data_IF_275593477409
#
_entry.id   IF_275593477409
#
_cell.length_a   1.000
_cell.length_b   1.000
_cell.length_c   1.000
_cell.angle_alpha   90.00
_cell.angle_beta   90.00
_cell.angle_gamma   90.00
#
_symmetry.space_group_name_H-M   'P 1'
#
loop_
_entity.id
_entity.type
_entity.pdbx_description
1 polymer ?
#
# COMPACT_ATOMS: atom_id res chain seq x y z
N UNK A 1 55.66 -23.30 38.46
CA UNK A 1 55.50 -22.74 36.85
C UNK A 1 53.71 -23.20 36.57
N UNK A 2 52.65 -22.75 36.06
CA UNK A 2 51.59 -23.18 35.98
C UNK A 2 51.54 -22.48 34.15
N UNK A 3 51.15 -23.56 33.27
CA UNK A 3 50.69 -22.80 31.70
C UNK A 3 49.67 -22.60 31.90
N UNK A 4 49.49 -21.43 31.12
CA UNK A 4 48.00 -20.59 30.65
C UNK A 4 47.87 -21.43 29.02
N UNK A 5 46.75 -22.48 29.43
CA UNK A 5 46.43 -22.82 27.95
C UNK A 5 45.29 -22.02 27.48
N UNK A 6 45.62 -21.09 26.48
CA UNK A 6 45.08 -20.06 25.92
C UNK A 6 43.93 -20.96 25.06
N UNK A 7 42.51 -21.17 24.75
CA UNK A 7 41.68 -21.58 24.27
C UNK A 7 41.43 -20.32 22.79
N UNK A 8 41.52 -20.65 21.30
CA UNK A 8 40.97 -19.74 20.16
C UNK A 8 39.89 -19.73 20.29
N UNK A 9 39.43 -18.28 20.78
CA UNK A 9 38.06 -17.57 20.41
C UNK A 9 37.56 -18.21 18.93
N UNK A 10 36.69 -19.17 18.88
CA UNK A 10 35.85 -19.09 16.99
C UNK A 10 35.51 -17.82 16.70
N UNK A 11 35.93 -17.17 15.87
CA UNK A 11 35.54 -15.63 14.99
C UNK A 11 33.99 -16.87 14.52
N UNK A 12 33.12 -16.30 15.25
CA UNK A 12 31.42 -16.07 14.18
C UNK A 12 31.65 -15.90 13.11
N UNK A 13 31.83 -16.27 12.18
CA UNK A 13 32.13 -15.75 10.83
C UNK A 13 30.55 -15.27 10.37
N UNK A 14 29.64 -14.47 10.78
CA UNK A 14 28.58 -14.27 10.30
C UNK A 14 28.45 -14.31 8.84
N UNK A 15 27.78 -15.72 8.31
CA UNK A 15 27.89 -16.02 6.87
C UNK A 15 27.41 -14.18 5.85
N UNK A 16 28.14 -14.30 4.78
CA UNK A 16 27.67 -12.82 4.04
C UNK A 16 26.62 -13.28 3.26
N UNK A 17 25.15 -13.23 3.41
CA UNK A 17 24.63 -13.46 2.17
C UNK A 17 24.83 -13.49 1.21
N UNK A 18 24.63 -14.81 0.25
CA UNK A 18 24.96 -14.80 -1.42
C UNK A 18 23.52 -14.03 -1.71
N UNK A 19 24.18 -12.32 -1.96
CA UNK A 19 23.27 -12.24 -3.13
C UNK A 19 23.09 -12.56 -4.22
N UNK A 20 23.79 -13.28 -4.60
CA UNK A 20 23.20 -14.25 -6.07
C UNK A 20 22.46 -15.18 -6.59
N UNK A 21 21.61 -15.91 -5.28
CA UNK A 21 20.32 -16.11 -5.44
C UNK A 21 19.07 -14.98 -5.18
N UNK A 22 17.80 -15.34 -6.37
CA UNK A 22 16.90 -14.64 -6.01
C UNK A 22 16.11 -14.50 -4.75
N UNK A 23 15.90 -13.61 -3.92
CA UNK A 23 15.29 -13.56 -2.67
C UNK A 23 13.82 -14.89 -2.89
N UNK A 24 13.68 -15.30 -1.72
CA UNK A 24 12.53 -16.50 -2.25
C UNK A 24 11.60 -15.88 -0.66
N UNK A 25 9.80 -16.02 -1.20
CA UNK A 25 9.08 -15.62 0.19
C UNK A 25 8.32 -16.74 0.21
N UNK A 26 8.55 -16.90 1.88
CA UNK A 26 7.66 -18.79 2.38
C UNK A 26 6.90 -17.99 3.05
N UNK A 27 5.36 -18.45 2.69
CA UNK A 27 4.31 -18.45 3.44
C UNK A 27 4.83 -18.55 5.24
N UNK A 28 4.08 -17.91 6.08
CA UNK A 28 4.24 -17.88 7.37
C UNK A 28 2.62 -18.33 8.20
N UNK A 29 1.91 -17.58 7.85
CA UNK A 29 0.38 -17.85 8.62
C UNK A 29 -1.04 -16.63 7.97
N UNK A 30 -1.75 -17.24 8.22
CA UNK A 30 -2.82 -16.34 7.48
C UNK A 30 -4.01 -16.09 8.65
N UNK A 31 -4.64 -14.78 8.46
CA UNK A 31 -6.45 -15.19 9.62
C UNK A 31 -7.47 -14.27 8.68
N UNK A 32 -9.07 -13.98 8.88
CA UNK A 32 -9.70 -13.71 8.40
C UNK A 32 -10.40 -15.19 7.86
N UNK A 33 -12.13 -14.81 7.82
CA UNK A 33 -12.72 -15.39 6.76
C UNK A 33 -13.98 -14.73 6.60
N UNK A 34 -14.60 -15.56 5.40
CA UNK A 34 -16.12 -14.78 5.28
C UNK A 34 -16.57 -14.45 6.20
N UNK A 35 -17.66 -13.16 6.60
CA UNK A 35 -18.26 -13.33 7.62
C UNK A 35 -18.38 -11.56 7.90
N UNK A 36 -19.13 -11.11 8.57
CA UNK A 36 -19.69 -9.93 9.35
C UNK A 36 -19.07 -9.92 11.02
N UNK A 37 -18.79 -10.72 11.75
CA UNK A 37 -18.50 -11.12 12.95
C UNK A 37 -17.22 -10.75 13.09
N UNK A 38 -16.58 -10.37 14.08
CA UNK A 38 -15.41 -9.85 14.72
C UNK A 38 -14.07 -9.90 13.77
N UNK A 39 -13.59 -9.92 13.34
CA UNK A 39 -11.57 -10.59 12.45
C UNK A 39 -12.44 -11.34 11.47
N UNK A 40 -13.90 -11.30 10.72
CA UNK A 40 -14.13 -11.68 9.60
C UNK A 40 -14.31 -10.68 8.46
N UNK A 41 -14.36 -11.07 6.91
CA UNK A 41 -14.30 -9.84 6.44
C UNK A 41 -15.41 -10.26 5.20
N UNK A 42 -15.56 -9.44 4.36
CA UNK A 42 -16.60 -9.13 3.25
C UNK A 42 -15.87 -8.98 2.38
N UNK A 43 -15.22 -7.80 2.19
CA UNK A 43 -14.22 -7.33 1.09
C UNK A 43 -12.97 -6.59 1.32
N UNK A 44 -12.08 -7.27 1.98
CA UNK A 44 -11.07 -6.31 2.78
C UNK A 44 -10.47 -6.38 1.53
N UNK A 45 -9.27 -4.83 2.09
CA UNK A 45 -8.88 -3.89 0.67
C UNK A 45 -7.47 -3.75 0.76
N UNK A 46 -7.01 -2.50 2.21
CA UNK A 46 -6.03 -2.37 2.30
C UNK A 46 -5.46 -2.84 4.01
N UNK A 47 -4.33 -2.76 3.99
CA UNK A 47 -3.82 -3.11 5.42
C UNK A 47 -2.56 -2.02 5.65
N UNK A 48 -2.67 -1.39 6.95
CA UNK A 48 -1.42 -0.62 7.51
C UNK A 48 -1.07 -0.93 8.89
N UNK A 49 -0.15 -0.62 9.22
CA UNK A 49 0.73 -0.33 10.48
C UNK A 49 1.12 0.50 11.34
N UNK A 50 0.51 0.80 12.91
CA UNK A 50 1.12 1.57 13.72
C UNK A 50 2.54 1.63 14.13
N UNK A 51 2.80 2.48 14.82
CA UNK A 51 4.45 2.36 15.25
C UNK A 51 4.20 1.03 16.20
N UNK A 52 3.60 0.66 17.13
CA UNK A 52 3.68 -0.40 18.03
C UNK A 52 3.38 -1.96 17.54
N UNK A 53 2.99 -2.01 16.19
CA UNK A 53 3.07 -2.68 14.91
C UNK A 53 1.79 -3.77 15.07
N UNK A 54 0.67 -3.04 15.20
CA UNK A 54 -0.84 -3.46 15.39
C UNK A 54 -1.21 -3.39 13.77
N UNK A 55 -2.00 -4.09 13.03
CA UNK A 55 -2.55 -4.18 11.92
C UNK A 55 -3.93 -3.49 11.77
N UNK A 56 -3.94 -2.88 10.86
CA UNK A 56 -5.29 -2.15 10.16
C UNK A 56 -6.16 -2.47 8.78
N UNK A 57 -6.71 -2.62 8.94
CA UNK A 57 -7.76 -3.41 7.04
C UNK A 57 -8.75 -2.84 7.28
N UNK A 58 -8.66 -2.33 6.07
CA UNK A 58 -10.42 -1.32 5.61
C UNK A 58 -11.13 -2.78 5.24
N UNK A 59 -12.24 -2.41 5.34
CA UNK A 59 -13.19 -3.53 4.68
C UNK A 59 -14.70 -2.54 3.82
N UNK A 60 -14.37 -3.02 2.41
CA UNK A 60 -14.99 -1.79 1.72
C UNK A 60 -17.08 -2.18 1.69
N UNK A 61 -17.23 -3.62 2.09
CA UNK A 61 -18.62 -4.02 1.85
C UNK A 61 -19.00 -3.94 3.24
N UNK A 62 -18.53 -4.11 4.53
CA UNK A 62 -18.64 -3.43 5.72
C UNK A 62 -18.97 -1.94 5.84
N UNK A 63 -18.19 -1.33 5.37
CA UNK A 63 -17.70 -0.09 5.84
C UNK A 63 -17.21 0.57 7.02
N UNK A 64 -16.55 -0.83 7.37
CA UNK A 64 -15.47 -0.37 8.48
C UNK A 64 -14.35 -0.72 8.28
N UNK A 65 -13.70 -0.57 9.76
CA UNK A 65 -12.17 -0.48 9.30
C UNK A 65 -11.43 -1.58 10.95
N UNK A 66 -10.95 -2.54 11.00
CA UNK A 66 -10.62 -3.77 11.98
C UNK A 66 -8.97 -3.33 12.13
N UNK A 67 -9.18 -3.08 13.69
CA UNK A 67 -7.85 -3.51 14.09
C UNK A 67 -7.70 -4.90 14.50
N UNK A 68 -5.76 -5.40 14.67
CA UNK A 68 -5.44 -6.44 14.90
C UNK A 68 -4.33 -6.56 15.86
N UNK A 69 -3.81 -7.34 16.29
CA UNK A 69 -2.64 -7.68 16.47
C UNK A 69 -1.62 -8.15 15.84
N UNK A 70 -0.04 -7.70 15.74
CA UNK A 70 0.56 -8.43 14.66
C UNK A 70 0.47 -10.50 14.01
N UNK A 71 0.15 -11.32 14.74
CA UNK A 71 -0.56 -12.43 14.95
C UNK A 71 -1.89 -12.77 14.58
N UNK A 72 -3.17 -11.43 14.14
CA UNK A 72 -4.11 -11.53 13.63
C UNK A 72 -5.31 -11.86 14.68
N UNK A 73 -4.93 -11.38 15.83
CA UNK A 73 -5.58 -11.22 16.88
C UNK A 73 -6.67 -9.93 16.52
N UNK A 74 -8.03 -10.43 16.63
CA UNK A 74 -9.13 -8.65 16.76
C UNK A 74 -9.10 -7.93 17.77
N UNK A 75 -8.75 -6.95 17.51
CA UNK A 75 -9.11 -5.82 19.21
C UNK A 75 -9.95 -5.02 19.08
N UNK A 76 -10.36 -4.61 17.97
CA UNK A 76 -11.88 -3.67 17.74
C UNK A 76 -11.82 -3.29 16.37
N UNK A 77 -13.11 -2.52 16.10
CA UNK A 77 -13.52 -1.58 15.10
C UNK A 77 -14.25 -0.65 15.05
N UNK A 78 -13.93 0.49 14.09
CA UNK A 78 -14.81 1.52 13.58
C UNK A 78 -15.58 1.49 12.48
N UNK A 79 -16.35 2.57 12.15
CA UNK A 79 -16.98 3.10 10.90
C UNK A 79 -18.11 1.97 10.91
N UNK A 80 -19.08 2.69 10.07
CA UNK A 80 -20.78 2.13 9.62
C UNK A 80 -20.41 3.03 7.93
N UNK A 81 -21.35 2.47 7.69
CA UNK A 81 -22.77 3.34 6.35
C UNK A 81 -22.79 4.02 6.51
N UNK A 82 -22.56 5.42 5.98
CA UNK A 82 -22.86 6.53 5.59
C UNK A 82 -22.07 7.38 5.09
N UNK A 83 -22.79 8.99 5.74
CA UNK A 83 -21.41 9.78 4.85
C UNK A 83 -21.21 10.96 6.19
N UNK A 84 -21.56 10.67 7.12
CA UNK A 84 -21.33 11.64 8.37
C UNK A 84 -20.13 10.89 8.89
N UNK A 85 -19.36 12.01 10.23
CA UNK A 85 -17.89 11.75 10.57
C UNK A 85 -18.15 10.49 11.07
N UNK A 86 -16.91 9.66 11.49
CA UNK A 86 -16.78 8.00 11.64
C UNK A 86 -17.56 7.20 10.72
N UNK A 87 -18.29 7.57 9.77
CA UNK A 87 -19.04 6.80 8.78
C UNK A 87 -18.47 6.45 7.30
N UNK A 88 -18.38 5.77 6.51
CA UNK A 88 -17.98 5.56 5.53
C UNK A 88 -18.68 5.24 4.24
N UNK A 89 -18.85 5.40 3.23
CA UNK A 89 -18.98 4.78 1.81
C UNK A 89 -17.97 4.34 1.22
N UNK A 90 -17.58 2.65 0.65
CA UNK A 90 -16.42 2.08 0.52
C UNK A 90 -15.34 2.79 0.77
N UNK A 91 -14.89 2.14 1.77
CA UNK A 91 -13.23 2.71 2.28
C UNK A 91 -12.14 2.06 1.93
N UNK A 92 -11.44 2.87 1.06
CA UNK A 92 -10.56 2.54 0.03
C UNK A 92 -9.06 2.23 1.18
N UNK A 93 -8.20 3.16 0.94
CA UNK A 93 -6.79 3.38 1.97
C UNK A 93 -7.06 3.49 3.22
N UNK A 94 -5.71 3.21 3.67
CA UNK A 94 -5.73 3.50 5.49
C UNK A 94 -4.21 3.82 5.24
N UNK A 95 -3.73 4.91 5.86
CA UNK A 95 -2.23 5.26 5.84
C UNK A 95 -2.16 5.77 7.00
N UNK A 96 -0.87 5.84 7.54
CA UNK A 96 -0.50 5.68 9.33
C UNK A 96 0.46 6.93 9.47
N UNK A 97 0.76 7.76 9.34
CA UNK A 97 1.78 8.73 9.90
C UNK A 97 2.42 8.42 10.78
N UNK A 98 3.53 9.20 11.28
CA UNK A 98 4.35 9.13 12.22
C UNK A 98 4.21 9.03 13.41
N UNK A 99 3.08 9.85 13.96
CA UNK A 99 2.34 10.29 15.02
C UNK A 99 1.14 9.42 15.13
N UNK A 100 1.26 8.06 14.59
CA UNK A 100 0.15 7.10 15.18
C UNK A 100 -1.75 7.68 14.63
N UNK A 101 -1.49 9.27 13.65
CA UNK A 101 -2.74 9.47 13.21
C UNK A 101 -3.41 8.30 11.83
N UNK A 102 -4.25 7.90 11.81
CA UNK A 102 -5.19 6.94 10.66
C UNK A 102 -5.79 7.96 9.64
N UNK A 103 -5.53 7.85 8.59
CA UNK A 103 -6.12 8.44 7.46
C UNK A 103 -6.62 7.41 6.25
N UNK A 104 -7.75 7.45 6.30
CA UNK A 104 -9.08 6.48 5.47
C UNK A 104 -9.42 7.36 4.58
N UNK A 105 -9.31 6.77 3.28
CA UNK A 105 -9.47 7.20 2.25
C UNK A 105 -11.40 6.84 1.99
N UNK A 106 -12.19 7.66 2.15
CA UNK A 106 -13.86 6.90 2.21
C UNK A 106 -14.12 7.24 0.51
N UNK A 107 -13.84 6.63 -0.14
CA UNK A 107 -13.84 7.09 -2.19
C UNK A 107 -15.14 6.89 -2.41
N UNK A 108 -16.22 6.13 -1.45
CA UNK A 108 -17.62 6.33 -1.93
C UNK A 108 -18.27 7.87 -1.37
N UNK A 109 -17.20 8.64 -0.56
CA UNK A 109 -17.68 9.97 -0.20
C UNK A 109 -17.10 10.95 -0.51
N UNK A 110 -16.00 10.75 -1.74
CA UNK A 110 -15.26 11.74 -2.20
C UNK A 110 -14.43 12.16 -1.11
N UNK A 111 -13.93 11.76 -0.65
CA UNK A 111 -13.18 12.85 0.86
C UNK A 111 -11.97 11.85 1.78
N UNK A 112 -11.40 12.19 2.49
CA UNK A 112 -10.60 11.88 3.49
C UNK A 112 -10.51 11.66 5.23
N UNK A 113 -10.72 10.94 5.86
CA UNK A 113 -10.91 11.25 7.33
C UNK A 113 -9.81 11.08 8.15
N UNK A 114 -9.40 11.40 8.88
CA UNK A 114 -7.92 11.46 10.18
C UNK A 114 -9.03 10.85 11.25
N UNK A 115 -8.32 9.99 12.07
CA UNK A 115 -8.72 8.91 12.98
C UNK A 115 -7.34 9.22 14.38
N UNK A 116 -7.75 9.40 15.70
CA UNK A 116 -6.44 8.00 16.25
C UNK A 116 -6.52 7.22 16.14
N UNK A 117 -5.22 6.34 17.04
CA UNK A 117 -5.09 4.82 17.51
C UNK A 117 -6.66 4.14 17.72
N UNK A 118 -7.67 5.05 18.40
CA UNK A 118 -8.73 4.29 18.83
C UNK A 118 -9.62 4.42 18.21
N UNK A 119 -9.97 5.06 16.95
CA UNK A 119 -10.71 5.03 15.86
C UNK A 119 -11.56 6.22 16.29
N UNK A 120 -11.03 7.33 16.96
CA UNK A 120 -11.93 8.29 17.15
C UNK A 120 -11.50 9.30 16.35
N UNK A 121 -12.86 9.79 15.57
CA UNK A 121 -12.91 10.85 14.31
C UNK A 121 -12.29 12.08 15.00
N UNK A 122 -11.01 12.55 14.12
CA UNK A 122 -10.56 13.78 14.33
C UNK A 122 -10.85 14.87 13.51
N UNK A 123 -10.87 14.77 11.87
CA UNK A 123 -11.12 15.75 11.26
C UNK A 123 -11.09 15.33 9.70
N UNK A 124 -11.87 15.92 8.61
CA UNK A 124 -12.19 15.18 7.25
C UNK A 124 -11.73 16.41 6.08
N UNK A 125 -11.44 15.86 5.04
CA UNK A 125 -11.23 16.89 3.67
C UNK A 125 -11.99 16.30 2.38
N UNK A 126 -12.93 17.12 1.81
CA UNK A 126 -13.18 16.68 0.48
C UNK A 126 -12.23 17.07 -0.13
N UNK A 127 -11.50 18.22 -0.21
CA UNK A 127 -11.18 18.92 -1.04
C UNK A 127 -9.32 19.26 -0.30
N UNK A 128 -7.96 20.03 -0.92
CA UNK A 128 -7.25 20.49 -0.15
C UNK A 128 -7.28 21.95 0.51
N UNK A 129 -7.01 22.36 1.14
CA UNK A 129 -7.02 23.64 2.00
C UNK A 129 -6.06 24.66 0.72
N UNK A 130 -6.60 25.73 1.26
CA UNK A 130 -5.94 26.99 0.04
C UNK A 130 -5.64 27.04 -1.17
N UNK A 131 -6.84 26.46 -1.95
CA UNK A 131 -6.69 26.08 -3.03
C UNK A 131 -7.95 27.45 -2.84
N UNK A 132 -8.13 27.89 -4.79
CA UNK A 132 -9.60 28.66 -4.94
C UNK A 132 -10.82 27.88 -5.02
N UNK A 133 -11.92 28.21 -4.77
CA UNK A 133 -13.05 27.50 -4.68
C UNK A 133 -13.65 26.10 -5.63
N UNK A 134 -13.29 26.59 -6.75
CA UNK A 134 -14.31 25.90 -8.21
C UNK A 134 -13.88 25.22 -8.63
N UNK A 135 -12.30 24.44 -8.43
CA UNK A 135 -12.36 23.23 -9.58
C UNK A 135 -11.05 22.10 -8.58
N UNK A 136 -11.35 22.04 -7.05
CA UNK A 136 -10.28 20.76 -6.47
C UNK A 136 -10.91 20.17 -5.65
N UNK A 137 -12.62 19.46 -5.47
CA UNK A 137 -12.87 18.43 -4.81
C UNK A 137 -12.02 16.88 -5.45
N UNK A 138 -11.78 16.16 -4.58
CA UNK A 138 -11.72 14.89 -4.99
C UNK A 138 -12.77 13.94 -5.55
N UNK A 139 -12.62 13.64 -6.43
CA UNK A 139 -13.07 12.62 -7.21
C UNK A 139 -12.87 11.38 -6.90
N UNK A 140 -13.73 9.92 -5.89
CA UNK A 140 -13.36 9.21 -5.98
C UNK A 140 -11.50 8.74 -5.92
N UNK A 141 -11.05 8.99 -5.06
CA UNK A 141 -9.73 8.67 -4.79
C UNK A 141 -9.55 7.55 -3.97
N UNK A 142 -8.46 7.03 -4.43
CA UNK A 142 -8.29 5.79 -4.12
C UNK A 142 -7.11 5.22 -3.03
N UNK A 143 -6.19 6.27 -3.26
CA UNK A 143 -4.73 5.78 -2.76
C UNK A 143 -4.35 7.07 -2.21
N UNK A 144 -3.33 6.66 -0.55
CA UNK A 144 -2.42 8.16 -0.16
C UNK A 144 -1.64 7.48 0.76
N UNK A 145 -0.71 8.14 0.65
CA UNK A 145 0.79 8.21 1.38
C UNK A 145 1.38 9.07 1.92
N UNK A 146 1.65 9.39 3.17
CA UNK A 146 2.54 9.84 3.50
C UNK A 146 4.19 9.98 3.80
N UNK A 147 5.17 10.88 2.98
CA UNK A 147 6.27 11.08 2.87
C UNK A 147 6.68 11.03 4.48
N UNK A 148 7.00 9.88 5.07
CA UNK A 148 7.18 9.94 6.61
C UNK A 148 9.02 11.12 7.01
N UNK A 149 9.57 11.55 5.89
CA UNK A 149 10.45 12.25 5.79
C UNK A 149 10.14 13.89 6.22
N UNK A 150 8.97 14.20 5.32
CA UNK A 150 8.96 15.62 4.73
C UNK A 150 7.03 15.21 5.52
N UNK A 151 6.47 15.01 6.13
CA UNK A 151 5.18 14.98 6.25
C UNK A 151 4.40 15.38 5.27
N UNK A 152 4.87 15.55 3.58
CA UNK A 152 3.71 15.73 2.62
C UNK A 152 3.13 14.34 2.40
N UNK A 153 1.86 14.36 2.08
CA UNK A 153 0.71 13.72 1.16
C UNK A 153 0.85 13.68 -0.01
N UNK A 154 0.79 12.68 -0.42
CA UNK A 154 0.81 12.25 -1.68
C UNK A 154 -0.84 11.40 -2.36
N UNK A 155 -2.26 11.53 -3.09
CA UNK A 155 -3.43 11.11 -3.15
C UNK A 155 -3.64 10.93 -4.46
N UNK A 156 -3.73 9.47 -4.68
CA UNK A 156 -4.27 9.09 -6.06
C UNK A 156 -5.93 9.81 -5.85
N UNK A 157 -6.07 11.02 -6.91
CA UNK A 157 -7.14 11.39 -7.12
C UNK A 157 -8.32 10.85 -8.70
N UNK A 158 -8.39 9.66 -8.56
CA UNK A 158 -8.81 8.77 -9.59
C UNK A 158 -9.26 9.44 -10.40
N UNK A 159 -10.47 9.78 -10.25
CA UNK A 159 -12.06 10.64 -11.04
C UNK A 159 -11.37 11.62 -11.86
N UNK A 160 -10.35 12.37 -11.10
CA UNK A 160 -9.54 13.38 -11.38
C UNK A 160 -8.66 13.01 -12.47
N UNK A 161 -7.86 11.98 -12.61
CA UNK A 161 -7.03 11.49 -13.21
C UNK A 161 -5.34 12.28 -13.20
N UNK A 162 -5.82 12.49 -11.67
CA UNK A 162 -4.16 13.16 -11.42
C UNK A 162 -3.85 12.54 -9.68
N UNK A 163 -2.56 12.89 -9.38
CA UNK A 163 -1.85 12.98 -8.09
C UNK A 163 -1.97 14.28 -7.75
N UNK A 164 -2.33 14.72 -6.35
CA UNK A 164 -2.48 15.87 -5.23
C UNK A 164 -1.28 15.34 -4.40
N UNK A 165 -0.54 16.74 -4.20
CA UNK A 165 0.62 16.67 -3.24
C UNK A 165 -0.15 17.51 -2.03
N UNK A 166 0.06 17.73 -0.55
CA UNK A 166 -0.54 18.25 0.21
C UNK A 166 0.73 18.30 0.77
N UNK A 167 0.71 19.73 2.02
CA UNK A 167 1.65 19.25 3.44
C UNK A 167 0.50 18.55 4.51
N UNK A 168 1.82 18.58 5.82
CA UNK A 168 0.54 17.94 6.38
C UNK A 168 -0.18 18.65 7.31
N UNK A 169 -0.62 19.84 6.97
CA UNK A 169 -1.84 20.16 7.32
C UNK A 169 -3.04 20.16 6.86
N UNK A 170 -3.07 19.73 5.18
CA UNK A 170 -3.57 19.24 3.70
C UNK A 170 -3.75 20.54 3.09
N UNK A 171 -2.64 21.30 3.04
CA UNK A 171 -2.64 22.34 2.15
C UNK A 171 -2.38 22.07 0.70
N UNK A 172 -2.61 22.45 0.20
CA UNK A 172 -2.56 22.05 -1.23
C UNK A 172 -0.45 22.59 -1.50
N UNK A 173 0.28 21.71 -2.04
CA UNK A 173 1.00 22.05 -2.19
C UNK A 173 1.42 22.58 -4.44
N UNK A 174 1.28 21.41 -4.73
CA UNK A 174 0.92 20.86 -6.32
C UNK A 174 0.13 19.90 -6.82
N UNK A 175 0.00 19.57 -8.10
CA UNK A 175 -0.40 18.05 -8.61
C UNK A 175 -0.01 18.29 -9.65
N UNK A 176 -0.09 16.68 -10.28
CA UNK A 176 0.49 16.16 -11.60
C UNK A 176 -0.49 15.21 -12.38
N UNK A 177 -0.57 15.30 -14.03
CA UNK A 177 -1.42 14.18 -14.35
C UNK A 177 -2.10 14.74 -15.28
N UNK A 178 -3.30 14.66 -15.37
CA UNK A 178 -3.97 15.31 -16.18
C UNK A 178 -4.39 16.97 -16.39
N UNK A 179 -4.59 17.35 -17.66
CA UNK A 179 -4.80 18.63 -17.99
C UNK A 179 -6.35 18.81 -17.41
N UNK A 180 -7.27 18.04 -18.13
CA UNK A 180 -8.31 18.63 -18.24
C UNK A 180 -9.54 17.42 -17.77
N UNK A 181 -8.97 16.27 -16.90
CA UNK A 181 -9.79 15.04 -15.71
C UNK A 181 -9.68 13.77 -16.67
N UNK A 182 -9.17 13.82 -18.18
CA UNK A 182 -9.42 12.96 -19.14
C UNK A 182 -8.26 12.17 -18.97
N UNK A 183 -8.34 10.74 -18.82
CA UNK A 183 -7.58 9.42 -18.88
C UNK A 183 -6.41 9.62 -20.28
N UNK A 184 -5.47 9.44 -20.05
CA UNK A 184 -4.10 9.13 -20.89
C UNK A 184 -2.98 8.29 -20.46
N UNK A 185 -2.68 7.44 -21.51
CA UNK A 185 -1.40 6.77 -21.10
C UNK A 185 0.33 7.65 -21.96
N UNK A 186 -0.44 8.89 -22.32
CA UNK A 186 0.87 9.53 -22.12
C UNK A 186 1.60 9.67 -20.88
N UNK A 187 2.92 9.54 -20.96
CA UNK A 187 4.43 9.81 -20.11
C UNK A 187 3.93 11.08 -19.18
N UNK A 188 3.89 10.71 -17.75
CA UNK A 188 3.20 11.87 -16.56
C UNK A 188 1.92 12.51 -16.54
N UNK A 189 0.94 11.49 -17.40
CA UNK A 189 -0.38 11.31 -17.75
C UNK A 189 -0.80 10.41 -17.10
N UNK A 190 -2.13 10.05 -16.66
CA UNK A 190 -2.83 8.73 -15.83
C UNK A 190 -3.97 8.28 -16.57
N UNK A 191 -4.43 6.80 -16.50
CA UNK A 191 -5.23 6.72 -16.84
C UNK A 191 -5.70 5.51 -15.93
N UNK A 192 -6.55 5.90 -15.09
CA UNK A 192 -7.11 5.46 -13.77
C UNK A 192 -5.79 5.66 -12.63
N UNK A 193 -5.13 6.58 -11.82
CA UNK A 193 -4.43 5.94 -11.07
C UNK A 193 -4.87 5.49 -9.90
N UNK A 194 -3.86 3.96 -9.26
CA UNK A 194 -4.69 3.98 -8.65
C UNK A 194 -3.27 3.66 -7.07
N UNK A 195 -2.70 2.92 -7.08
CA UNK A 195 -2.18 2.64 -5.46
C UNK A 195 -0.68 3.67 -5.87
N UNK A 196 -0.36 4.90 -4.62
CA UNK A 196 0.71 5.71 -4.67
C UNK A 196 1.70 5.21 -3.93
N UNK A 197 3.09 5.15 -3.77
CA UNK A 197 4.13 4.76 -2.58
C UNK A 197 5.24 6.07 -2.97
N UNK A 198 6.10 6.27 -1.47
CA UNK A 198 7.27 6.99 -1.71
C UNK A 198 8.35 6.14 -0.88
N UNK A 199 9.60 6.24 -2.07
CA UNK A 199 10.76 5.85 -1.40
C UNK A 199 11.22 6.66 -0.55
N UNK A 200 12.52 6.29 0.26
CA UNK A 200 13.17 7.15 1.24
C UNK A 200 14.04 8.11 0.53
N UNK A 201 14.32 8.47 -0.65
CA UNK A 201 14.82 9.62 -1.64
C UNK A 201 13.60 10.62 -1.30
N UNK A 202 12.68 10.19 -1.56
CA UNK A 202 11.15 11.54 -2.10
C UNK A 202 10.68 11.22 -3.57
N UNK A 203 11.19 10.03 -4.07
CA UNK A 203 11.05 9.61 -5.52
C UNK A 203 9.23 8.93 -5.41
N UNK A 204 8.40 9.16 -5.86
CA UNK A 204 6.90 8.68 -6.04
C UNK A 204 6.70 7.88 -7.04
N UNK A 205 6.12 7.17 -6.60
CA UNK A 205 5.74 6.02 -7.46
C UNK A 205 4.03 5.51 -7.92
N UNK A 206 3.57 5.49 -9.04
CA UNK A 206 2.04 5.47 -9.36
C UNK A 206 1.75 4.18 -9.77
N UNK A 207 0.76 3.23 -9.48
CA UNK A 207 0.63 2.63 -10.71
C UNK A 207 -0.76 2.86 -11.31
N UNK A 208 -1.04 1.98 -12.66
CA UNK A 208 -2.41 2.48 -13.10
C UNK A 208 -3.17 1.16 -13.13
N UNK A 209 -4.59 1.50 -12.70
CA UNK A 209 -5.60 0.24 -12.96
C UNK A 209 -5.89 -0.50 -14.53
N UNK A 210 -5.72 0.79 -15.29
CA UNK A 210 -6.30 0.86 -16.99
C UNK A 210 -5.33 0.79 -17.89
N UNK A 211 -4.64 0.74 -17.04
CA UNK A 211 -2.73 0.88 -18.37
C UNK A 211 -1.59 0.49 -17.38
N UNK A 212 -1.27 -0.88 -17.58
CA UNK A 212 -0.77 -1.93 -16.92
C UNK A 212 0.84 -1.26 -16.85
N UNK A 213 0.90 -0.31 -15.72
CA UNK A 213 2.67 0.17 -15.73
C UNK A 213 2.98 0.61 -14.53
N UNK A 214 4.14 1.01 -14.07
CA UNK A 214 4.41 1.71 -12.85
C UNK A 214 5.07 2.99 -13.70
N UNK A 215 5.06 4.48 -13.06
CA UNK A 215 5.81 5.65 -13.42
C UNK A 215 6.15 6.12 -12.38
N UNK A 216 7.32 6.55 -12.42
CA UNK A 216 8.44 7.40 -11.24
C UNK A 216 8.55 8.62 -11.34
N UNK A 217 7.89 9.59 -10.58
CA UNK A 217 8.19 10.64 -10.67
C UNK A 217 9.25 11.16 -9.25
N UNK A 218 9.34 12.71 -9.86
CA UNK A 218 9.89 12.99 -8.39
C UNK A 218 9.28 13.88 -7.59
N UNK A 219 9.81 14.64 -6.26
CA UNK A 219 8.82 15.16 -5.42
C UNK A 219 7.85 16.09 -6.25
N UNK A 220 8.45 16.22 -6.94
CA UNK A 220 7.66 17.92 -7.85
C UNK A 220 6.55 17.44 -9.17
N UNK A 221 6.09 16.26 -9.08
CA UNK A 221 5.49 15.32 -9.71
C UNK A 221 6.49 15.72 -11.74
N UNK A 222 7.71 15.62 -11.25
CA UNK A 222 8.44 15.45 -12.78
C UNK A 222 8.35 13.91 -13.02
N UNK A 223 8.09 13.52 -13.88
CA UNK A 223 8.32 12.07 -15.12
C UNK A 223 9.72 11.63 -15.04
N UNK A 224 9.86 10.80 -14.63
CA UNK A 224 11.73 10.29 -14.91
C UNK A 224 11.59 9.09 -15.96
N UNK A 225 10.80 7.72 -15.27
CA UNK A 225 10.69 6.61 -15.73
C UNK A 225 9.55 5.63 -15.83
N UNK A 226 9.05 4.84 -16.51
CA UNK A 226 8.35 3.91 -16.30
C UNK A 226 8.72 2.35 -16.72
N UNK A 227 8.03 1.27 -16.15
CA UNK A 227 8.17 -0.11 -16.70
C UNK A 227 6.96 -0.77 -16.70
N UNK A 228 6.95 -2.24 -17.23
CA UNK A 228 5.33 -2.47 -17.33
C UNK A 228 5.12 -2.55 -18.80
N UNK A 229 4.04 -3.55 -19.19
CA UNK A 229 3.80 -3.91 -20.56
C UNK A 229 2.68 -5.12 -19.87
N UNK A 230 1.37 -4.58 -20.33
CA UNK A 230 0.47 -6.24 -20.39
C UNK A 230 1.11 -7.15 -21.15
N UNK A 231 1.16 -8.35 -19.97
CA UNK A 231 1.18 -9.95 -19.97
C UNK A 231 1.19 -10.83 -19.00
N UNK A 232 1.82 -11.87 -18.64
CA UNK A 232 2.01 -12.62 -17.75
C UNK A 232 3.36 -13.21 -17.38
N UNK A 233 4.34 -12.65 -18.38
CA UNK A 233 6.04 -12.62 -18.36
C UNK A 233 6.36 -12.13 -16.45
N UNK A 234 7.70 -12.27 -16.43
CA UNK A 234 8.64 -11.17 -15.50
C UNK A 234 8.45 -9.57 -15.80
N UNK A 235 8.00 -8.80 -14.83
CA UNK A 235 7.84 -7.69 -15.15
C UNK A 235 6.45 -7.22 -16.32
N UNK A 236 5.86 -8.17 -16.87
CA UNK A 236 4.25 -7.86 -17.27
C UNK A 236 3.54 -7.62 -16.52
N UNK A 237 2.15 -6.89 -16.25
CA UNK A 237 1.51 -6.94 -15.72
C UNK A 237 0.13 -7.54 -16.79
N UNK A 238 -0.84 -8.01 -16.04
CA UNK A 238 -2.47 -8.19 -15.95
C UNK A 238 -3.22 -6.70 -15.67
N UNK A 239 -4.35 -6.59 -17.12
CA UNK A 239 -4.69 -5.31 -16.61
C UNK A 239 -5.65 -5.64 -15.06
N UNK A 240 -6.24 -4.79 -14.72
CA UNK A 240 -6.75 -4.53 -13.57
C UNK A 240 -5.30 -4.76 -12.24
N UNK A 241 -4.22 -3.71 -12.12
CA UNK A 241 -3.12 -3.91 -11.67
C UNK A 241 -3.47 -3.45 -10.51
N UNK A 242 -3.25 -4.09 -9.63
CA UNK A 242 -3.97 -3.23 -7.85
C UNK A 242 -2.46 -2.64 -7.33
N UNK A 243 -2.48 -2.92 -5.88
CA UNK A 243 -1.65 -2.06 -5.01
C UNK A 243 -0.15 -1.91 -5.69
N UNK A 244 0.85 -1.13 -5.14
CA UNK A 244 2.25 -0.81 -5.43
C UNK A 244 2.69 -0.72 -3.43
N UNK A 245 3.85 -1.07 -2.85
CA UNK A 245 4.08 -0.50 -1.80
C UNK A 245 5.60 -0.86 -1.56
N UNK A 246 5.99 0.19 -1.26
CA UNK A 246 7.95 0.42 -0.97
C UNK A 246 8.68 0.14 0.10
N UNK A 247 9.54 -0.72 0.20
CA UNK A 247 10.07 -1.46 1.37
C UNK A 247 11.47 -0.75 1.12
N UNK A 248 11.34 0.51 1.72
CA UNK A 248 12.62 1.62 1.57
C UNK A 248 13.65 0.93 2.37
N UNK A 249 13.70 -0.09 3.11
CA UNK A 249 14.78 -0.63 3.93
C UNK A 249 15.66 -0.94 2.92
N UNK A 250 15.37 -1.81 1.87
CA UNK A 250 15.91 -3.04 0.72
C UNK A 250 15.59 -2.11 -0.23
N UNK A 251 15.06 -1.11 -0.61
CA UNK A 251 14.98 -0.41 -2.05
C UNK A 251 14.05 -1.61 -2.99
N UNK A 252 13.23 -2.33 -2.88
CA UNK A 252 12.41 -2.73 -2.91
C UNK A 252 11.48 -2.11 -3.61
N UNK A 253 10.08 -2.87 -4.49
CA UNK A 253 8.81 -2.39 -5.11
C UNK A 253 8.10 -3.57 -4.77
N UNK A 254 7.41 -3.96 -4.66
CA UNK A 254 6.26 -5.24 -4.39
C UNK A 254 5.11 -4.51 -5.14
N UNK A 255 4.52 -5.49 -6.25
CA UNK A 255 3.59 -4.83 -6.95
C UNK A 255 2.16 -5.99 -6.97
N UNK A 256 1.20 -5.97 -6.97
CA UNK A 256 -0.07 -7.16 -6.90
C UNK A 256 -0.65 -7.03 -8.10
N UNK A 257 0.04 -8.00 -8.57
CA UNK A 257 -0.49 -7.95 -10.34
C UNK A 257 -2.12 -9.31 -10.04
N UNK A 258 -3.14 -8.62 -9.91
CA UNK A 258 -4.09 -8.73 -9.01
C UNK A 258 -5.13 -10.26 -9.60
N UNK A 259 -6.00 -9.56 -10.60
CA UNK A 259 -6.98 -10.70 -10.62
C UNK A 259 -7.29 -11.54 -11.95
N UNK A 260 -6.81 -11.50 -12.57
CA UNK A 260 -6.14 -12.53 -14.22
C UNK A 260 -4.36 -13.31 -13.82
N UNK A 261 -4.13 -12.96 -13.18
CA UNK A 261 -2.65 -13.79 -13.00
C UNK A 261 -2.20 -13.34 -11.02
N UNK A 262 -3.36 -14.17 -10.16
CA UNK A 262 -3.09 -13.78 -9.24
C UNK A 262 -1.72 -13.72 -8.53
N UNK A 263 -0.64 -12.79 -8.23
CA UNK A 263 0.97 -12.75 -7.75
C UNK A 263 1.48 -11.41 -6.71
N UNK A 264 2.49 -11.81 -6.37
CA UNK A 264 2.89 -10.87 -6.12
C UNK A 264 4.46 -10.44 -6.91
N UNK A 265 4.62 -9.39 -7.61
CA UNK A 265 5.94 -9.33 -8.15
C UNK A 265 6.98 -8.41 -7.48
N UNK A 266 8.27 -8.64 -7.44
CA UNK A 266 9.13 -7.67 -6.68
C UNK A 266 9.95 -6.85 -8.09
N UNK A 267 10.43 -5.80 -7.54
CA UNK A 267 11.47 -4.84 -8.41
C UNK A 267 12.30 -4.44 -7.22
N UNK A 268 13.32 -3.70 -8.15
CA UNK A 268 14.00 -2.64 -7.98
C UNK A 268 13.83 -1.24 -8.00
N UNK A 269 14.10 -0.40 -7.41
CA UNK A 269 14.01 0.92 -7.68
C UNK A 269 14.34 1.38 -9.51
N UNK A 270 15.15 0.94 -10.45
CA UNK A 270 15.36 0.99 -11.45
C UNK A 270 14.34 0.07 -12.04
N UNK A 271 13.35 -0.32 -11.62
CA UNK A 271 12.23 -1.15 -13.01
C UNK A 271 12.70 -2.54 -12.63
N UNK A 272 13.68 -3.03 -12.50
CA UNK A 272 14.23 -4.13 -12.89
C UNK A 272 13.11 -5.30 -12.11
N UNK A 273 12.56 -6.43 -12.89
CA UNK A 273 12.04 -7.49 -12.21
C UNK A 273 13.31 -8.30 -11.43
N UNK A 274 12.55 -8.38 -10.49
CA UNK A 274 13.98 -9.60 -9.30
C UNK A 274 13.18 -11.27 -8.93
N UNK A 275 11.91 -11.07 -8.35
CA UNK A 275 11.31 -12.73 -7.79
C UNK A 275 9.81 -12.11 -7.91
N UNK A 276 8.96 -13.05 -7.48
CA UNK A 276 7.66 -13.75 -7.47
C UNK A 276 7.47 -14.58 -6.70
N UNK A 277 6.62 -14.08 -6.15
CA UNK A 277 5.72 -15.31 -5.21
C UNK A 277 3.85 -14.71 -5.32
N UNK A 278 3.25 -16.45 -5.12
CA UNK A 278 1.64 -16.54 -5.19
C UNK A 278 1.60 -16.68 -6.09
N UNK A 279 0.07 -17.78 -6.26
CA UNK A 279 -0.58 -18.39 -7.37
C UNK A 279 -1.64 -18.37 -7.25
N UNK A 280 -2.16 -18.81 -8.21
CA UNK A 280 -4.02 -18.81 -8.33
C UNK A 280 -4.73 -19.83 -7.25
N UNK A 281 -5.50 -19.50 -6.27
CA UNK A 281 -5.93 -20.03 -5.47
C UNK A 281 -6.30 -19.72 -4.03
N UNK A 282 -6.69 -21.04 -3.35
CA UNK A 282 -7.10 -20.90 -2.03
C UNK A 282 -6.47 -21.32 -0.81
N UNK A 283 -5.33 -22.39 -0.96
CA UNK A 283 -4.25 -22.81 -0.54
C UNK A 283 -3.25 -21.86 0.16
N UNK A 284 -2.89 -22.42 1.20
CA UNK A 284 -1.46 -21.39 1.47
C UNK A 284 -0.44 -20.96 0.81
N UNK A 285 -0.12 -19.44 0.71
CA UNK A 285 0.83 -18.99 -0.43
C UNK A 285 -0.25 -18.64 -1.81
N UNK A 286 -1.24 -18.89 -1.91
CA UNK A 286 -2.40 -19.19 -3.21
C UNK A 286 -3.03 -17.80 -3.05
N UNK A 287 -3.35 -17.35 -4.01
CA UNK A 287 -4.18 -15.76 -3.93
C UNK A 287 -5.84 -15.95 -4.90
N UNK A 288 -6.50 -15.69 -4.49
CA UNK A 288 -7.61 -15.11 -5.48
C UNK A 288 -8.15 -13.63 -5.04
N UNK A 289 -7.24 -13.02 -6.42
CA UNK A 289 -8.11 -11.87 -6.15
C UNK A 289 -7.32 -10.81 -5.26
N UNK A 290 -6.04 -11.02 -4.80
CA UNK A 290 -4.76 -10.29 -4.22
C UNK A 290 -5.36 -8.58 -4.26
N UNK A 291 -5.46 -7.67 -3.25
CA UNK A 291 -5.63 -6.01 -3.80
C UNK A 291 -4.68 -5.21 -3.07
N UNK A 292 -4.23 -5.58 -1.66
CA UNK A 292 -3.35 -5.22 -1.30
C UNK A 292 -2.32 -5.50 -0.76
N UNK A 293 -0.65 -5.02 -0.81
CA UNK A 293 0.76 -5.37 -0.22
C UNK A 293 1.22 -4.49 1.01
N UNK A 294 1.55 -4.45 1.86
CA UNK A 294 2.24 -4.14 2.97
C UNK A 294 3.24 -4.76 3.75
N UNK A 295 4.19 -4.09 4.07
CA UNK A 295 5.66 -4.40 4.62
C UNK A 295 5.36 -3.68 6.36
N UNK A 296 5.92 -4.56 6.98
CA UNK A 296 5.85 -4.37 8.58
C UNK A 296 7.51 -4.13 8.67
N UNK A 297 7.81 -3.24 10.09
CA UNK A 297 8.90 -3.06 10.33
C UNK A 297 10.37 -4.09 10.64
N UNK A 298 9.60 -5.57 10.33
CA UNK A 298 10.38 -6.17 10.40
C UNK A 298 10.95 -6.98 9.21
N UNK A 299 9.96 -6.45 8.34
CA UNK A 299 9.95 -7.07 6.70
C UNK A 299 9.28 -8.05 6.44
N UNK A 300 8.36 -7.91 7.13
CA UNK A 300 7.04 -9.31 7.20
C UNK A 300 6.38 -8.50 6.03
N UNK A 301 5.66 -9.19 4.76
CA UNK A 301 5.05 -8.94 3.32
C UNK A 301 3.74 -9.73 4.23
N UNK A 302 2.98 -8.04 4.34
CA UNK A 302 1.36 -8.95 4.04
C UNK A 302 0.81 -8.89 3.28
N UNK A 303 -0.43 -9.41 2.90
CA UNK A 303 -1.41 -9.62 1.38
C UNK A 303 -2.42 -9.17 2.19
N UNK A 304 -3.45 -8.70 1.24
CA UNK A 304 -4.92 -8.91 1.24
C UNK A 304 -5.55 -9.36 0.31
N UNK A 305 -6.10 -10.69 0.51
CA UNK A 305 -6.47 -11.58 -0.38
C UNK A 305 -7.74 -11.73 -0.34
N UNK A 306 -8.22 -11.13 -1.03
CA UNK A 306 -9.26 -10.47 -1.13
C UNK A 306 -10.71 -11.16 -2.09
N UNK A 307 -10.31 -11.91 -2.25
CA UNK A 307 -11.17 -13.03 -3.21
C UNK A 307 -11.41 -14.36 -1.82
N UNK A 308 -10.01 -14.52 -1.11
CA UNK A 308 -10.26 -15.93 -0.02
C UNK A 308 -10.86 -15.14 1.24
N UNK A 309 -11.08 -13.89 1.51
CA UNK A 309 -11.49 -12.67 2.14
C UNK A 309 -10.76 -12.98 3.68
N UNK A 310 -9.07 -12.84 3.37
CA UNK A 310 -8.12 -13.26 4.17
C UNK A 310 -6.74 -12.35 4.38
N UNK A 311 -6.28 -12.38 5.24
CA UNK A 311 -4.79 -11.36 5.24
C UNK A 311 -3.90 -12.96 4.98
N UNK A 312 -3.07 -12.93 4.53
CA UNK A 312 -1.42 -13.73 4.30
C UNK A 312 -0.34 -13.11 4.83
N UNK A 313 0.88 -13.54 5.17
CA UNK A 313 1.73 -12.98 5.98
C UNK A 313 3.17 -13.79 5.43
N UNK A 314 4.02 -13.56 4.60
CA UNK A 314 4.71 -14.12 4.09
C UNK A 314 6.45 -13.27 4.65
N UNK A 315 7.71 -14.23 4.85
CA UNK A 315 9.14 -13.78 4.97
C UNK A 315 9.62 -14.15 4.13
N UNK A 316 11.11 -13.52 3.74
CA UNK A 316 12.23 -13.77 2.98
C UNK A 316 12.15 -15.19 3.81
N UNK A 317 12.80 -15.99 2.94
CA UNK A 317 13.68 -17.35 3.26
C UNK A 317 14.73 -17.92 2.46
#
# INVERSE_FOLDING_TARGET
>A
MSENVFLPTENLVMGAKDDSKPMEYCYNFKWGSTGTADGQFLRPHDVSFDSDGYVYISDRDRNDIQKFSANGTFIMKWGSEGNKAGQFSVPYSIEIDSMDNIYVVDRGNDRIQKFDVNGTFIQQWDRPKNVNETDQEFASPEDMVVDRKTGNMYITDTGNERIVKLDSNFSYILEWGSDDGNPSNARGKFNHPHGIDVDSKGYVYVNELENPRIQKFDENGKFIMQWGSEGKGPGQFTPLLEHLEIDSNQDRIFMVDGALNPRIQVFNSDGNFTTSFGTQGNGDGEFSKPEHVNIDSSGNVYVVDRGNQRMQVFSSC
#
